data_IF_511489672982
#
_entry.id   IF_511489672982
#
_cell.length_a   1.000
_cell.length_b   1.000
_cell.length_c   1.000
_cell.angle_alpha   90.00
_cell.angle_beta   90.00
_cell.angle_gamma   90.00
#
_symmetry.space_group_name_H-M   'P 1'
#
loop_
_entity.id
_entity.type
_entity.pdbx_description
1 polymer ?
#
# COMPACT_ATOMS: atom_id res chain seq x y z
N UNK A 1 3.09 12.63 4.62
CA UNK A 1 2.94 10.95 4.11
C UNK A 1 4.07 10.58 2.71
N UNK A 2 4.16 9.21 2.85
CA UNK A 2 5.27 8.67 1.76
C UNK A 2 4.49 8.26 0.07
N UNK A 3 4.99 8.33 -0.70
CA UNK A 3 4.46 7.70 -1.97
C UNK A 3 5.61 6.47 -2.44
N UNK A 4 4.88 5.02 -1.68
CA UNK A 4 6.03 3.73 -1.85
C UNK A 4 5.23 2.60 -1.99
N UNK A 5 4.86 1.87 -2.70
CA UNK A 5 4.28 0.19 -2.87
C UNK A 5 5.23 -0.66 -2.88
N UNK A 6 4.67 -1.43 -2.58
CA UNK A 6 5.31 -2.82 -2.44
C UNK A 6 4.69 -4.22 -2.69
N UNK A 7 5.34 -5.06 -3.85
CA UNK A 7 4.64 -5.91 -4.18
C UNK A 7 3.99 -7.41 -2.76
N UNK A 8 3.00 -7.61 -3.10
CA UNK A 8 2.71 -8.89 -2.38
C UNK A 8 2.31 -10.41 -2.72
N UNK A 9 2.31 -11.28 -2.62
CA UNK A 9 2.17 -12.95 -3.13
C UNK A 9 0.69 -13.28 -2.96
N UNK A 10 0.38 -13.12 -1.67
CA UNK A 10 -0.99 -13.42 -1.47
C UNK A 10 -2.06 -12.41 -0.39
N UNK A 11 -3.54 -12.73 -0.63
CA UNK A 11 -4.16 -12.19 0.23
C UNK A 11 -3.87 -11.99 1.59
N UNK A 12 -3.30 -12.76 2.25
CA UNK A 12 -2.81 -12.45 3.27
C UNK A 12 -1.64 -11.44 3.81
N UNK A 13 -0.48 -11.43 2.79
CA UNK A 13 0.55 -10.77 2.63
C UNK A 13 -0.44 -9.11 2.22
N UNK A 14 -1.14 -8.73 1.48
CA UNK A 14 -2.04 -7.75 1.17
C UNK A 14 -2.74 -7.02 2.07
N UNK A 15 -3.38 -8.03 2.96
CA UNK A 15 -4.07 -7.57 4.09
C UNK A 15 -3.28 -7.18 5.38
N UNK A 16 -2.10 -7.53 5.83
CA UNK A 16 -1.03 -7.13 6.64
C UNK A 16 -0.64 -5.80 6.06
N UNK A 17 -0.14 -5.75 5.28
CA UNK A 17 0.38 -4.15 4.56
C UNK A 17 -0.06 -3.60 4.26
N UNK A 18 -1.87 -3.76 3.91
CA UNK A 18 -2.54 -2.65 4.51
C UNK A 18 -3.57 -2.15 5.21
N UNK A 19 -3.42 -3.41 6.49
CA UNK A 19 -3.69 -2.92 7.89
C UNK A 19 -2.43 -1.88 8.36
N UNK A 20 -0.98 -2.78 8.03
CA UNK A 20 -0.04 -1.67 8.76
C UNK A 20 -0.47 -0.30 8.02
N UNK A 21 -0.54 0.11 6.71
CA UNK A 21 -0.80 1.16 6.20
C UNK A 21 -1.38 2.34 6.91
N UNK A 22 -2.69 1.33 7.15
CA UNK A 22 -3.85 2.28 7.81
C UNK A 22 -3.80 2.77 9.19
N UNK A 23 -2.65 1.92 10.08
CA UNK A 23 -2.41 2.11 11.47
C UNK A 23 -1.59 3.13 11.76
N UNK A 24 -0.44 3.57 10.56
CA UNK A 24 -0.20 4.51 9.94
C UNK A 24 -0.73 6.04 9.89
N UNK A 25 -2.00 6.09 9.62
CA UNK A 25 -2.98 7.36 9.69
C UNK A 25 -3.57 7.72 8.38
N UNK A 26 -3.50 6.54 7.26
CA UNK A 26 -3.57 6.85 5.86
C UNK A 26 -4.58 6.32 5.64
N UNK A 27 -5.38 6.57 5.03
CA UNK A 27 -7.44 6.77 4.95
C UNK A 27 -7.21 5.26 3.76
N UNK A 28 -8.04 4.94 3.91
CA UNK A 28 -9.03 4.15 2.36
C UNK A 28 -8.85 5.19 1.18
N UNK A 29 -9.36 4.51 -0.29
CA UNK A 29 -9.53 5.01 -0.99
C UNK A 29 -10.62 6.02 -1.02
N UNK A 30 -10.12 7.56 -1.41
CA UNK A 30 -11.55 8.07 -0.74
C UNK A 30 -12.92 8.09 -0.05
N UNK A 31 -12.49 8.23 1.22
CA UNK A 31 -13.49 7.89 2.28
C UNK A 31 -14.29 6.68 2.60
N UNK A 32 -13.42 5.52 1.62
CA UNK A 32 -14.12 4.30 1.67
C UNK A 32 -13.24 3.48 2.71
N UNK A 33 -14.07 2.38 3.46
CA UNK A 33 -13.62 1.42 4.34
C UNK A 33 -12.61 0.55 3.53
N UNK A 34 -11.72 0.26 4.54
CA UNK A 34 -11.08 -1.12 4.67
C UNK A 34 -11.23 -1.88 3.62
N UNK A 35 -12.08 -2.41 3.57
CA UNK A 35 -13.31 -3.75 3.03
C UNK A 35 -12.77 -3.01 1.40
N UNK A 36 -12.81 -2.27 0.98
CA UNK A 36 -13.01 -1.94 -0.58
C UNK A 36 -11.06 -2.44 -0.83
N UNK A 37 -10.27 -1.86 -0.25
CA UNK A 37 -9.10 -1.86 -0.80
C UNK A 37 -9.04 -3.50 -0.49
N UNK A 38 -9.32 -4.26 0.06
CA UNK A 38 -9.28 -6.14 0.46
C UNK A 38 -9.93 -6.37 -0.84
N UNK A 39 -11.33 -5.92 -1.42
CA UNK A 39 -12.00 -6.32 -2.27
C UNK A 39 -11.17 -5.89 -3.62
N UNK A 40 -10.27 -4.63 -4.10
CA UNK A 40 -9.86 -5.21 -4.86
C UNK A 40 -7.93 -5.84 -5.19
N UNK A 41 -7.71 -6.14 -3.69
CA UNK A 41 -6.57 -6.99 -3.81
C UNK A 41 -6.95 -8.32 -4.01
N UNK A 42 -8.07 -8.89 -3.63
CA UNK A 42 -8.68 -10.38 -4.30
C UNK A 42 -8.95 -10.32 -5.52
N UNK A 43 -9.70 -9.24 -6.15
CA UNK A 43 -9.56 -9.35 -7.55
C UNK A 43 -8.68 -8.95 -8.49
N UNK A 44 -8.05 -7.86 -8.11
CA UNK A 44 -6.30 -8.48 -8.82
C UNK A 44 -5.48 -9.20 -8.87
N UNK A 45 -5.55 -10.17 -7.36
CA UNK A 45 -4.94 -11.84 -7.52
C UNK A 45 -5.35 -12.62 -8.20
N UNK A 46 -7.13 -12.30 -8.20
CA UNK A 46 -7.34 -13.66 -8.88
C UNK A 46 -7.53 -13.13 -10.23
N UNK A 47 -7.47 -11.95 -10.86
CA UNK A 47 -7.06 -11.92 -12.15
C UNK A 47 -6.04 -11.75 -12.71
N UNK A 48 -4.78 -11.56 -11.84
CA UNK A 48 -3.28 -11.29 -12.36
C UNK A 48 -2.90 -13.08 -12.52
N UNK A 49 -3.89 -14.14 -11.64
CA UNK A 49 -3.88 -15.51 -11.60
C UNK A 49 -4.27 -16.10 -12.94
N UNK A 50 -5.44 -15.60 -13.47
CA UNK A 50 -6.00 -16.12 -14.43
C UNK A 50 -6.08 -15.61 -16.15
N UNK A 51 -4.83 -14.62 -15.63
CA UNK A 51 -4.84 -13.79 -17.09
C UNK A 51 -3.12 -14.64 -17.55
N UNK A 52 -2.34 -14.36 -16.45
CA UNK A 52 -0.89 -14.20 -16.63
C UNK A 52 -0.23 -15.31 -15.78
N UNK A 53 -0.96 -16.24 -15.19
CA UNK A 53 -0.44 -17.49 -14.09
C UNK A 53 0.53 -16.56 -13.24
N UNK A 54 0.01 -15.81 -12.60
CA UNK A 54 0.54 -14.73 -11.68
C UNK A 54 0.31 -14.55 -10.40
N UNK A 55 0.63 -14.87 -9.50
CA UNK A 55 -0.17 -14.47 -7.63
C UNK A 55 0.73 -12.86 -7.31
N UNK A 56 0.22 -12.24 -7.85
CA UNK A 56 0.99 -11.03 -6.97
C UNK A 56 -0.10 -10.08 -7.45
N UNK A 57 0.17 -8.69 -6.13
CA UNK A 57 -0.64 -7.62 -5.75
C UNK A 57 0.40 -6.61 -5.60
N UNK A 58 -0.05 -5.23 -5.96
CA UNK A 58 0.48 -3.79 -5.40
C UNK A 58 -0.05 -3.54 -4.69
N UNK A 59 0.67 -3.04 -3.46
CA UNK A 59 -0.20 -1.97 -2.50
C UNK A 59 1.03 -1.26 -2.14
N UNK A 60 0.35 0.20 -1.76
CA UNK A 60 0.90 1.43 -1.59
C UNK A 60 0.02 2.47 -0.73
N UNK A 61 0.88 3.44 -0.57
CA UNK A 61 0.46 4.53 0.29
C UNK A 61 0.75 5.46 -0.42
N UNK A 62 -0.28 6.77 -0.70
CA UNK A 62 -0.02 7.44 -2.19
C UNK A 62 -0.55 8.73 -0.75
N UNK A 63 0.11 9.70 -0.44
CA UNK A 63 -0.33 10.92 0.54
C UNK A 63 -1.48 10.64 1.55
N UNK A 64 -2.43 10.51 1.60
CA UNK A 64 -3.03 10.42 2.53
C UNK A 64 -4.01 8.95 2.25
N UNK A 65 -3.45 8.32 1.17
CA UNK A 65 -4.67 7.10 0.61
C UNK A 65 -3.87 6.20 0.61
N UNK A 66 -4.36 4.63 1.07
CA UNK A 66 -3.80 3.37 0.45
C UNK A 66 -4.16 3.18 -1.32
N UNK A 67 -3.66 2.47 -1.80
CA UNK A 67 -3.71 2.47 -3.05
C UNK A 67 -3.40 1.19 -3.19
N UNK A 68 -4.44 -0.12 -4.34
CA UNK A 68 -4.01 -1.45 -4.71
C UNK A 68 -4.21 -0.99 -6.34
N UNK A 69 -3.25 -2.16 -6.75
CA UNK A 69 -3.14 -2.16 -7.93
C UNK A 69 -2.31 -3.82 -8.65
N UNK A 70 -3.36 -4.12 -9.76
CA UNK A 70 -2.60 -5.19 -10.08
C UNK A 70 -1.17 -5.26 -11.09
N UNK A 71 -0.54 -3.74 -11.66
CA UNK A 71 0.08 -3.71 -12.12
C UNK A 71 1.26 -2.17 -11.70
N UNK A 72 2.43 -2.81 -11.91
CA UNK A 72 3.95 -2.03 -11.43
C UNK A 72 4.45 -0.62 -11.75
N UNK A 73 3.42 -0.62 -13.57
CA UNK A 73 3.76 0.35 -14.16
C UNK A 73 2.75 1.43 -13.98
N UNK A 74 1.68 1.23 -13.85
CA UNK A 74 0.22 2.17 -13.19
C UNK A 74 0.75 2.51 -11.97
N UNK A 75 1.16 2.39 -11.12
CA UNK A 75 1.67 2.45 -9.56
C UNK A 75 2.64 3.53 -10.03
N UNK A 76 4.10 3.46 -10.91
CA UNK A 76 4.97 4.04 -11.21
C UNK A 76 4.70 5.51 -12.14
N UNK A 77 3.56 4.83 -12.97
CA UNK A 77 3.17 6.02 -13.77
C UNK A 77 2.44 7.13 -12.23
N UNK A 78 1.82 6.79 -11.48
CA UNK A 78 1.49 7.76 -10.38
C UNK A 78 2.49 8.32 -10.07
N UNK A 79 3.54 8.17 -9.93
CA UNK A 79 4.86 8.86 -9.16
C UNK A 79 4.97 7.63 -8.10
N UNK A 80 4.89 6.49 -7.77
CA UNK A 80 5.29 6.15 -6.00
C UNK A 80 6.34 5.37 -6.83
N UNK A 81 7.26 5.32 -6.00
CA UNK A 81 8.81 4.56 -5.46
C UNK A 81 8.71 3.03 -5.27
N UNK A 82 9.14 2.20 -5.95
CA UNK A 82 9.22 0.94 -5.05
C UNK A 82 9.44 0.52 -4.32
N UNK A 83 9.12 -0.69 -3.03
CA UNK A 83 10.24 -0.87 -2.73
C UNK A 83 10.15 -2.36 -2.30
N UNK A 84 11.04 -3.19 -2.38
CA UNK A 84 11.25 -4.79 -3.14
C UNK A 84 10.89 -5.34 -1.41
N UNK A 85 11.82 -4.92 -0.58
CA UNK A 85 12.09 -5.88 0.97
C UNK A 85 10.65 -5.05 1.93
N UNK A 86 9.28 -6.20 2.32
CA UNK A 86 7.95 -5.43 3.29
C UNK A 86 8.75 -5.22 4.08
N UNK A 87 9.55 -5.13 4.75
CA UNK A 87 10.75 -4.80 6.12
C UNK A 87 10.92 -3.47 6.03
N UNK A 88 10.96 -3.35 4.64
CA UNK A 88 12.11 -1.76 4.58
C UNK A 88 11.17 -0.78 3.91
N UNK A 89 10.06 -1.36 3.30
CA UNK A 89 8.49 -0.55 3.60
C UNK A 89 8.20 -0.44 4.59
N UNK A 90 8.04 -1.27 5.50
CA UNK A 90 7.21 -0.93 6.98
C UNK A 90 8.02 0.24 7.05
N UNK A 91 9.42 0.13 7.75
CA UNK A 91 10.83 1.08 8.38
C UNK A 91 10.40 2.44 8.27
N UNK A 92 10.17 2.52 6.16
CA UNK A 92 9.84 3.98 5.77
C UNK A 92 8.65 4.60 6.43
N UNK A 93 7.63 3.90 6.60
CA UNK A 93 6.13 4.73 6.85
C UNK A 93 6.13 4.92 8.08
N UNK A 94 7.26 4.03 9.57
CA UNK A 94 7.06 4.14 10.56
C UNK A 94 8.32 5.77 10.58
N UNK A 95 9.45 5.96 10.01
CA UNK A 95 10.44 6.91 9.96
C UNK A 95 9.21 8.14 9.83
N UNK A 96 8.03 8.22 8.76
CA UNK A 96 7.26 9.09 8.35
C UNK A 96 6.16 9.50 9.94
N UNK A 97 5.86 8.56 10.40
CA UNK A 97 4.74 8.88 11.33
C UNK A 97 5.67 9.76 12.77
N UNK A 98 6.75 8.95 12.42
CA UNK A 98 7.78 9.78 13.84
C UNK A 98 8.02 11.17 13.54
N UNK A 99 9.00 11.56 12.00
CA UNK A 99 8.80 12.96 11.98
C UNK A 99 7.72 14.00 11.88
N UNK A 100 6.50 13.51 11.57
CA UNK A 100 5.26 14.20 11.79
C UNK A 100 5.16 14.37 12.97
N UNK A 101 5.14 13.38 13.76
CA UNK A 101 4.90 13.71 15.63
C UNK A 101 5.38 14.86 15.98
N UNK A 102 6.87 14.86 15.76
CA UNK A 102 8.12 15.91 16.07
C UNK A 102 7.60 17.09 15.81
N UNK A 103 7.36 17.31 14.74
CA UNK A 103 6.82 18.47 13.79
C UNK A 103 5.82 19.16 14.54
N UNK A 104 4.67 18.11 14.90
CA UNK A 104 3.22 18.61 15.65
C UNK A 104 3.72 19.05 17.37
N UNK A 105 4.65 18.76 18.04
CA UNK A 105 5.16 18.81 19.25
C UNK A 105 5.81 19.89 19.10
N UNK A 106 6.67 20.59 17.97
CA UNK A 106 7.66 22.12 17.91
C UNK A 106 6.25 22.86 17.33
N UNK A 107 4.49 22.95 17.52
CA UNK A 107 4.35 24.10 17.11
C UNK A 107 3.35 24.14 18.89
#
# INVERSE_FOLDING_TARGET
>A
MRKIFTMCTSIEEADEIGHFIMSKGYEGVQNDSYRYCREEMEFYLKRNRAVHNRNFVFVGANRDMMIVSYCKKIMKKMGLKYIEKPRVFKELLEENEYVQKINMRGK
#
